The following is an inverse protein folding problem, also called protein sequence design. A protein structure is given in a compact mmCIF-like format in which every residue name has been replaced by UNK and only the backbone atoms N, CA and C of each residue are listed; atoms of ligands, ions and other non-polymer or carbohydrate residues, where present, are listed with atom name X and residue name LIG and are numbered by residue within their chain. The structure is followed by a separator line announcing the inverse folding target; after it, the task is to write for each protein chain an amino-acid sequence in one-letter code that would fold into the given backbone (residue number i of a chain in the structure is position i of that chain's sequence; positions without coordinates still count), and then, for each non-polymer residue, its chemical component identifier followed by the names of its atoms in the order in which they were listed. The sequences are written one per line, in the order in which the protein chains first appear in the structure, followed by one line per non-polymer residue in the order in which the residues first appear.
data_IF_171615675657
#
_entry.id   IF_171615675657
#
_cell.length_a   1.000
_cell.length_b   1.000
_cell.length_c   1.000
_cell.angle_alpha   90.00
_cell.angle_beta   90.00
_cell.angle_gamma   90.00
#
_symmetry.space_group_name_H-M   'P 1'
#
loop_
_entity.id
_entity.type
_entity.pdbx_description
1 polymer ?
#
# COMPACT_ATOMS: atom_id res chain seq x y z
N UNK A 1 -12.07 -6.56 -27.74
CA UNK A 1 -10.83 -7.12 -27.59
C UNK A 1 -9.94 -7.53 -26.68
N UNK A 2 -9.08 -8.65 -26.60
CA UNK A 2 -8.81 -9.11 -25.53
C UNK A 2 -7.72 -8.78 -24.92
N UNK A 3 -8.08 -9.16 -23.37
CA UNK A 3 -7.02 -8.04 -22.67
C UNK A 3 -5.50 -8.62 -22.91
N UNK A 4 -4.34 -8.67 -23.02
CA UNK A 4 -3.31 -8.70 -22.44
C UNK A 4 -3.13 -8.95 -20.79
N UNK A 5 -3.46 -10.11 -20.41
CA UNK A 5 -3.01 -9.91 -18.79
C UNK A 5 -1.98 -9.38 -18.50
N UNK A 6 -1.68 -9.30 -17.34
CA UNK A 6 -0.12 -8.93 -16.49
C UNK A 6 0.19 -10.18 -16.03
N UNK A 7 -1.07 -10.27 -15.48
CA UNK A 7 -0.33 -11.63 -14.62
C UNK A 7 0.19 -13.12 -15.00
N UNK A 8 0.49 -13.21 -13.90
CA UNK A 8 1.98 -14.50 -14.57
C UNK A 8 2.23 -15.63 -13.47
N UNK A 9 2.07 -16.85 -14.11
CA UNK A 9 1.79 -17.91 -13.09
C UNK A 9 2.81 -17.48 -11.75
N UNK A 10 2.61 -18.05 -10.33
CA UNK A 10 3.21 -17.76 -9.25
C UNK A 10 3.24 -16.08 -8.83
N UNK A 11 2.93 -16.03 -9.60
CA UNK A 11 2.35 -13.89 -9.42
C UNK A 11 1.15 -13.47 -8.25
N UNK A 12 1.48 -12.72 -7.19
CA UNK A 12 0.82 -12.22 -6.24
C UNK A 12 -0.06 -11.62 -6.94
N UNK A 13 -1.50 -11.43 -7.13
CA UNK A 13 -2.45 -10.97 -8.13
C UNK A 13 -3.70 -10.55 -7.67
N UNK A 14 -3.61 -11.16 -6.20
CA UNK A 14 -5.17 -10.81 -5.45
C UNK A 14 -5.05 -9.96 -3.96
N UNK A 15 -5.33 -9.08 -3.40
CA UNK A 15 -5.18 -8.70 -2.40
C UNK A 15 -6.52 -8.88 -1.56
N UNK A 16 -7.12 -9.27 -0.56
CA UNK A 16 -8.03 -8.49 0.30
C UNK A 16 -7.55 -7.57 1.53
N UNK A 17 -8.52 -7.05 1.48
CA UNK A 17 -7.71 -5.93 2.73
C UNK A 17 -8.75 -5.58 3.69
N UNK A 18 -8.15 -6.02 4.50
CA UNK A 18 -9.60 -5.51 5.98
C UNK A 18 -9.81 -4.23 6.14
N UNK A 19 -11.05 -3.63 6.02
CA UNK A 19 -11.55 -2.50 6.07
C UNK A 19 -12.59 -2.27 6.52
N UNK A 20 -13.12 -1.81 7.42
CA UNK A 20 -13.90 -1.53 8.13
C UNK A 20 -15.06 -0.57 7.71
N UNK A 21 -13.68 0.53 7.30
CA UNK A 21 -14.77 1.65 6.54
C UNK A 21 -14.13 1.46 4.78
N UNK A 22 -14.47 0.98 4.19
CA UNK A 22 -13.75 0.81 2.58
C UNK A 22 -13.53 2.21 1.92
N UNK A 23 -14.21 3.32 2.20
CA UNK A 23 -14.20 4.09 1.46
C UNK A 23 -12.88 4.94 1.64
N UNK A 24 -12.71 4.91 3.33
CA UNK A 24 -11.14 5.55 4.02
C UNK A 24 -10.03 4.80 3.37
N UNK A 25 -10.09 3.88 3.71
CA UNK A 25 -9.03 2.70 3.10
C UNK A 25 -8.63 3.04 1.76
N UNK A 26 -9.60 3.18 0.65
CA UNK A 26 -9.50 3.63 -0.49
C UNK A 26 -8.74 4.65 -0.52
N UNK A 27 -8.99 5.81 0.14
CA UNK A 27 -8.65 7.22 -0.11
C UNK A 27 -7.05 7.16 0.45
N UNK A 28 -7.28 6.30 1.09
CA UNK A 28 -5.37 5.96 2.05
C UNK A 28 -4.82 5.53 1.03
N UNK A 29 -5.18 4.40 0.04
CA UNK A 29 -4.32 3.84 -0.78
C UNK A 29 -3.93 4.63 -2.14
N UNK A 30 -5.21 5.44 -2.64
CA UNK A 30 -5.10 6.42 -3.22
C UNK A 30 -4.39 7.33 -3.26
N UNK A 31 -4.49 7.98 -2.43
CA UNK A 31 -3.80 9.37 -1.86
C UNK A 31 -2.59 9.26 -1.53
N UNK A 32 -1.60 8.08 -0.66
CA UNK A 32 -0.48 7.46 -0.88
C UNK A 32 0.49 7.01 -1.65
N UNK A 33 -0.30 5.65 -2.90
CA UNK A 33 0.30 4.94 -3.51
C UNK A 33 0.10 4.98 -4.61
N UNK A 34 -1.28 6.08 -5.05
CA UNK A 34 -2.06 6.13 -6.32
C UNK A 34 -2.48 4.96 -6.79
N UNK A 35 -2.99 4.37 -5.76
CA UNK A 35 -3.97 2.85 -6.66
C UNK A 35 -5.36 3.39 -7.37
N UNK A 36 -5.63 2.32 -8.11
CA UNK A 36 -6.89 3.49 -8.53
C UNK A 36 -7.95 2.39 -8.36
N UNK A 37 -8.79 3.26 -7.52
CA UNK A 37 -10.06 2.34 -6.92
C UNK A 37 -11.11 3.01 -7.93
N UNK A 38 -11.87 1.67 -7.65
CA UNK A 38 -13.46 1.48 -8.39
C UNK A 38 -14.36 2.11 -7.66
N UNK A 39 -15.20 2.51 -8.17
CA UNK A 39 -16.27 3.43 -8.45
C UNK A 39 -17.16 3.41 -6.78
N UNK A 40 -17.56 2.36 -6.36
CA UNK A 40 -18.22 1.84 -5.01
C UNK A 40 -16.60 1.94 -3.84
N UNK A 41 -15.43 2.25 -4.33
CA UNK A 41 -14.76 1.91 -2.90
C UNK A 41 -14.25 0.58 -2.64
N UNK A 42 -15.11 0.06 -3.35
CA UNK A 42 -14.82 -1.71 -2.70
C UNK A 42 -13.80 -2.30 -3.31
N UNK A 43 -13.37 -2.05 -4.47
CA UNK A 43 -12.23 -2.82 -5.50
C UNK A 43 -11.29 -1.80 -5.54
N UNK A 44 -10.01 -2.45 -5.92
CA UNK A 44 -8.71 -1.39 -6.71
C UNK A 44 -8.03 -1.88 -7.47
N UNK A 45 -6.99 -1.34 -7.72
CA UNK A 45 -5.61 -1.53 -8.46
C UNK A 45 -4.80 -1.22 -8.54
N UNK A 46 -3.36 -2.11 -7.94
CA UNK A 46 -2.41 -1.21 -7.39
C UNK A 46 -1.62 0.01 -8.31
N UNK A 47 -0.60 0.58 -8.73
CA UNK A 47 -0.59 1.66 -9.31
C UNK A 47 0.20 0.79 -11.19
N UNK A 48 0.25 -0.30 -10.71
CA UNK A 48 1.26 -0.79 -12.27
C UNK A 48 -0.25 -2.46 -12.58
N UNK A 49 -1.10 -2.33 -11.77
CA UNK A 49 -2.46 -3.14 -12.81
C UNK A 49 -2.13 -4.50 -12.29
N UNK A 50 -1.02 -4.63 -11.55
CA UNK A 50 -0.94 -6.56 -11.41
C UNK A 50 -0.97 -6.95 -10.22
N UNK A 51 -1.60 -6.36 -9.40
CA UNK A 51 -2.20 -6.61 -7.80
C UNK A 51 -4.25 -6.02 -8.36
N UNK A 52 -5.02 -6.73 -8.32
CA UNK A 52 -6.18 -6.63 -7.51
C UNK A 52 -6.48 -6.61 -6.69
N UNK A 53 -7.94 -6.38 -6.23
CA UNK A 53 -8.29 -6.77 -4.96
C UNK A 53 -9.61 -6.28 -4.54
N UNK A 54 -10.01 -6.15 -3.28
CA UNK A 54 -11.22 -5.49 -2.02
C UNK A 54 -10.90 -5.29 -1.47
N UNK A 55 -11.41 -4.05 -1.04
CA UNK A 55 -11.65 -3.85 0.57
C UNK A 55 -12.53 -4.41 1.48
N UNK A 56 -12.47 -5.22 2.28
CA UNK A 56 -13.03 -6.14 2.47
C UNK A 56 -13.79 -5.86 4.00
N UNK A 57 -15.54 -5.09 4.68
CA UNK A 57 -15.64 -4.54 5.55
C UNK A 57 -15.88 -6.01 6.86
N UNK A 58 -15.73 -7.20 6.48
CA UNK A 58 -15.84 -8.32 7.40
C UNK A 58 -14.70 -8.75 7.72
N UNK A 59 -13.61 -7.89 6.82
CA UNK A 59 -12.26 -9.21 7.77
C UNK A 59 -11.45 -8.73 8.76
N UNK A 60 -11.05 -9.53 9.92
CA UNK A 60 -10.83 -8.76 10.83
C UNK A 60 -9.25 -8.13 10.32
N UNK A 61 -8.84 -7.05 11.04
CA UNK A 61 -7.69 -6.94 10.80
C UNK A 61 -7.09 -7.17 11.78
N UNK A 62 -5.54 -8.01 11.23
CA UNK A 62 -4.66 -8.27 11.97
C UNK A 62 -3.14 -7.90 12.01
N UNK A 63 -3.05 -6.44 11.61
CA UNK A 63 -1.96 -5.29 12.67
C UNK A 63 -0.52 -6.42 11.37
N UNK A 64 0.37 -6.71 12.01
CA UNK A 64 1.53 -7.40 11.81
C UNK A 64 1.23 -8.33 11.94
N UNK A 65 0.24 -9.46 11.72
CA UNK A 65 0.74 -10.85 11.81
C UNK A 65 1.13 -11.23 10.65
N UNK A 66 1.47 -12.37 10.27
CA UNK A 66 1.55 -13.34 9.52
C UNK A 66 2.24 -12.36 8.21
N UNK A 67 1.62 -12.20 6.66
CA UNK A 67 2.33 -11.47 5.84
C UNK A 67 1.89 -10.20 5.97
N UNK A 68 3.11 -9.18 5.21
CA UNK A 68 2.87 -7.79 5.21
C UNK A 68 3.22 -7.23 3.81
N UNK A 69 2.50 -6.65 3.00
CA UNK A 69 2.69 -6.36 1.92
C UNK A 69 3.46 -5.08 2.13
N UNK A 70 4.92 -4.55 1.06
CA UNK A 70 5.31 -3.62 1.14
C UNK A 70 5.35 -3.16 -0.31
N UNK A 71 5.06 -1.61 -0.89
CA UNK A 71 4.89 -0.96 -1.49
C UNK A 71 6.07 -0.14 -1.81
N UNK A 72 6.36 -0.46 -3.10
CA UNK A 72 7.67 0.39 -3.57
C UNK A 72 7.27 1.33 -3.81
N UNK A 73 8.48 2.46 -3.81
CA UNK A 73 7.64 4.05 -3.75
C UNK A 73 8.95 4.85 -4.74
N UNK A 74 9.31 5.82 -5.39
CA UNK A 74 10.07 6.36 -5.80
C UNK A 74 11.24 7.30 -4.95
N UNK A 75 10.20 7.86 -3.80
CA UNK A 75 10.39 9.06 -2.80
C UNK A 75 9.77 8.70 -1.50
N UNK A 76 10.43 7.89 -0.62
CA UNK A 76 9.83 7.62 0.63
C UNK A 76 9.08 8.41 1.48
N UNK A 77 9.94 9.57 1.67
CA UNK A 77 9.89 10.71 2.20
C UNK A 77 8.84 11.64 1.57
N UNK A 78 8.34 12.02 0.47
CA UNK A 78 6.90 12.26 -0.05
C UNK A 78 5.92 10.80 0.23
N UNK A 79 5.73 10.02 -0.21
CA UNK A 79 4.91 9.25 -0.30
C UNK A 79 4.30 8.94 1.52
N UNK A 80 5.13 9.04 2.95
CA UNK A 80 5.49 9.17 4.09
C UNK A 80 4.61 10.73 4.17
N UNK A 81 5.38 11.55 4.12
CA UNK A 81 4.38 12.80 4.15
C UNK A 81 3.02 13.15 4.17
N UNK A 82 2.35 11.68 2.78
CA UNK A 82 1.27 12.00 2.88
C UNK A 82 0.29 10.99 3.94
N UNK A 83 1.18 10.28 4.93
CA UNK A 83 0.43 9.03 5.34
C UNK A 83 -0.74 9.40 6.51
N UNK A 84 -0.39 10.94 6.98
CA UNK A 84 -1.06 11.31 8.17
C UNK A 84 -2.67 12.05 7.76
N UNK A 85 -2.41 12.64 6.70
CA UNK A 85 -3.49 13.29 6.23
C UNK A 85 -4.56 12.47 5.81
N UNK A 86 -3.95 11.27 5.04
CA UNK A 86 -4.23 9.97 4.52
C UNK A 86 -5.67 9.25 5.67
N UNK A 87 -5.43 9.89 6.79
CA UNK A 87 -5.54 8.73 7.91
C UNK A 87 -5.04 7.37 8.81
N UNK A 88 -3.53 7.64 7.77
CA UNK A 88 -2.61 6.42 8.20
C UNK A 88 -1.99 6.96 9.30
N UNK A 89 -0.71 6.28 9.59
CA UNK A 89 0.11 6.47 10.72
C UNK A 89 1.28 5.67 10.28
N UNK A 90 2.51 6.63 10.30
CA UNK A 90 3.53 5.77 9.90
C UNK A 90 4.23 5.35 11.45
N UNK A 91 4.60 4.53 11.42
CA UNK A 91 5.09 3.97 13.01
C UNK A 91 6.36 3.24 12.92
N UNK A 92 6.98 3.00 11.82
CA UNK A 92 8.54 2.94 11.76
C UNK A 92 9.61 3.97 11.03
N UNK A 93 9.81 4.81 11.23
CA UNK A 93 10.64 5.82 9.86
C UNK A 93 12.01 5.27 9.31
N UNK A 94 11.59 6.08 7.80
CA UNK A 94 12.90 5.20 7.56
C UNK A 94 13.84 4.62 8.09
N UNK A 95 14.57 3.65 7.64
CA UNK A 95 15.88 3.24 8.23
C UNK A 95 16.46 2.69 6.77
N UNK A 96 17.42 2.53 6.87
CA UNK A 96 18.74 1.99 5.71
C UNK A 96 18.60 0.69 5.88
N UNK A 97 18.43 -0.19 4.44
CA UNK A 97 18.47 -1.67 4.46
C UNK A 97 19.34 -2.02 3.38
N UNK A 98 20.38 -2.40 3.64
CA UNK A 98 21.53 -2.22 2.04
C UNK A 98 21.30 -1.18 1.56
N UNK A 99 20.99 -1.01 0.47
CA UNK A 99 20.69 -0.02 -0.49
C UNK A 99 19.42 0.56 -0.75
N UNK A 100 19.12 -0.32 -0.06
CA UNK A 100 17.19 0.47 0.63
C UNK A 100 16.96 0.97 1.66
N UNK A 101 16.25 1.56 1.42
CA UNK A 101 15.39 2.63 2.57
C UNK A 101 13.97 2.10 2.73
N UNK A 102 13.72 2.04 3.76
CA UNK A 102 12.38 0.95 4.39
C UNK A 102 11.50 1.71 5.33
N UNK A 103 10.42 2.03 5.55
CA UNK A 103 9.19 2.67 6.83
C UNK A 103 8.53 1.82 6.83
N UNK A 104 7.75 1.78 7.56
CA UNK A 104 6.72 1.15 8.20
C UNK A 104 5.42 1.88 8.50
N UNK A 105 4.45 1.55 8.01
CA UNK A 105 3.13 2.51 8.21
C UNK A 105 1.35 1.37 8.33
N UNK A 106 0.60 2.23 9.42
CA UNK A 106 -0.49 1.68 9.28
C UNK A 106 -1.38 2.05 7.96
N UNK A 107 -2.43 1.77 7.73
CA UNK A 107 -3.37 2.30 7.16
C UNK A 107 -4.44 2.58 7.97
N UNK A 108 -5.95 3.38 7.33
CA UNK A 108 -6.75 3.79 8.62
C UNK A 108 -7.11 2.53 8.99
N UNK A 109 -7.48 1.54 8.71
CA UNK A 109 -7.82 0.27 9.37
C UNK A 109 -6.91 -0.66 10.33
N UNK A 110 -5.84 -0.05 10.83
CA UNK A 110 -4.57 -0.39 11.08
C UNK A 110 -3.80 -1.85 10.11
N UNK A 111 -4.17 -1.66 9.28
CA UNK A 111 -3.27 -3.14 8.65
C UNK A 111 -1.72 -2.45 8.43
N UNK A 112 -1.15 -3.43 9.00
CA UNK A 112 1.13 -2.82 8.69
C UNK A 112 1.11 -3.24 6.70
N UNK A 113 1.68 -1.75 6.69
CA UNK A 113 1.66 -1.65 5.00
C UNK A 113 3.21 -1.27 5.15
N UNK A 114 4.32 -2.21 4.60
CA UNK A 114 5.68 -1.95 4.32
C UNK A 114 5.75 -0.59 3.48
N UNK A 115 6.96 0.43 3.63
CA UNK A 115 7.21 1.28 1.68
C UNK A 115 8.46 1.14 1.91
N UNK A 116 8.93 1.31 0.52
CA UNK A 116 10.62 0.96 0.32
C UNK A 116 10.62 1.51 -0.90
N UNK A 117 11.90 2.77 -1.11
CA UNK A 117 12.62 2.68 -2.07
C UNK A 117 14.18 2.34 -1.90
N UNK A 118 14.23 2.10 -3.33
CA UNK A 118 15.91 1.87 -4.03
C UNK A 118 16.96 3.22 -4.62
N UNK A 119 17.95 2.88 -3.83
CA UNK A 119 19.14 3.95 -4.22
C UNK A 119 18.92 5.48 -3.05
N UNK A 120 19.80 6.53 -2.97
CA UNK A 120 19.43 7.16 -2.26
C UNK A 120 18.20 7.70 -1.98
N UNK A 121 18.17 8.27 -0.49
CA UNK A 121 16.98 9.03 0.03
C UNK A 121 17.06 10.71 -0.10
N UNK A 122 16.31 11.08 -1.26
CA UNK A 122 16.81 12.81 -1.39
C UNK A 122 16.78 13.67 -0.37
N UNK A 123 16.22 13.55 1.11
CA UNK A 123 15.68 13.55 2.56
C UNK A 123 17.14 13.12 3.34
N UNK A 124 17.59 12.54 3.18
CA UNK A 124 18.54 11.84 4.00
C UNK A 124 19.84 13.18 4.09
N UNK A 125 19.98 12.75 4.85
CA UNK A 125 21.73 14.18 5.56
C UNK A 125 22.62 13.06 4.73
#
# INVERSE_FOLDING_TARGET
MTEISVFRPGDVSYLRIAAPDPSRSAAFYNAVFGWKIRKDSSAFEDGTGHIIGHFMPDLPVAGEAGVIPYVYVQDIDEALARVPGAGGEVTTKPYPEGDLWVAMTRDPAGNAIGVWQHGPRPSAP
#
